data_IF_809970534390
#
_entry.id   IF_809970534390
#
_cell.length_a   1.000
_cell.length_b   1.000
_cell.length_c   1.000
_cell.angle_alpha   90.00
_cell.angle_beta   90.00
_cell.angle_gamma   90.00
#
_symmetry.space_group_name_H-M   'P 1'
#
loop_
_entity.id
_entity.type
_entity.pdbx_description
1 polymer ?
#
# COMPACT_ATOMS: atom_id res chain seq x y z
N UNK A 1 -5.36 -13.41 -9.56
CA UNK A 1 -6.22 -11.58 -9.63
C UNK A 1 -5.68 -10.75 -8.10
N UNK A 2 -5.19 -9.06 -8.54
CA UNK A 2 -4.59 -8.05 -7.31
C UNK A 2 -5.57 -7.34 -7.71
N UNK A 3 -6.25 -6.98 -6.51
CA UNK A 3 -6.72 -5.74 -6.18
C UNK A 3 -5.84 -4.60 -5.83
N UNK A 4 -5.75 -3.49 -5.96
CA UNK A 4 -4.92 -2.24 -5.78
C UNK A 4 -6.13 -1.16 -5.17
N UNK A 5 -6.01 -0.88 -3.80
CA UNK A 5 -7.13 0.49 -3.85
C UNK A 5 -6.23 1.13 -2.69
N UNK A 6 -6.44 2.77 -3.34
CA UNK A 6 -5.55 4.28 -2.69
C UNK A 6 -6.85 4.48 -1.72
N UNK A 7 -6.79 4.72 -0.63
CA UNK A 7 -6.80 5.05 0.34
C UNK A 7 -6.38 6.03 1.64
N UNK A 8 -7.25 7.46 1.93
CA UNK A 8 -6.30 8.11 2.94
C UNK A 8 -6.68 8.25 4.28
N UNK A 9 -5.75 7.56 5.28
CA UNK A 9 -6.08 6.96 6.62
C UNK A 9 -5.21 8.75 7.64
N UNK A 10 -6.62 8.94 8.27
CA UNK A 10 -6.32 10.03 8.96
C UNK A 10 -6.09 9.27 10.73
N UNK A 11 -4.96 9.20 10.46
CA UNK A 11 -4.55 9.07 11.87
C UNK A 11 -4.60 9.56 13.11
N UNK A 12 -5.88 9.31 14.06
CA UNK A 12 -6.19 9.80 15.10
C UNK A 12 -5.16 9.89 16.30
N UNK A 13 -4.11 10.70 16.80
CA UNK A 13 -3.44 10.65 17.35
C UNK A 13 -2.52 12.26 17.85
N UNK A 14 -2.28 12.56 18.60
CA UNK A 14 -1.68 13.80 18.93
C UNK A 14 -1.15 15.11 18.37
N UNK A 15 -0.65 14.91 17.08
CA UNK A 15 -0.22 15.80 15.96
C UNK A 15 -0.63 15.47 14.69
N UNK A 16 -1.75 15.19 14.66
CA UNK A 16 -2.78 15.96 13.11
C UNK A 16 -1.90 15.35 11.82
N UNK A 17 -1.40 14.40 12.18
CA UNK A 17 -0.45 13.98 10.68
C UNK A 17 -1.73 13.27 9.80
N UNK A 18 -2.27 13.01 8.67
CA UNK A 18 -2.95 12.72 7.69
C UNK A 18 -1.86 11.97 6.96
N UNK A 19 -2.08 10.30 6.63
CA UNK A 19 -1.19 9.92 5.86
C UNK A 19 -2.20 9.57 4.90
N UNK A 20 -1.99 8.31 4.27
CA UNK A 20 -2.41 8.27 2.49
C UNK A 20 -1.31 6.68 2.70
N UNK A 21 -2.69 6.16 1.99
CA UNK A 21 -2.04 4.42 2.01
C UNK A 21 -2.79 3.69 0.92
N UNK A 22 -2.04 2.97 0.13
CA UNK A 22 -2.17 1.75 -0.64
C UNK A 22 -2.37 0.34 -0.23
N UNK A 23 -3.47 -0.17 -0.70
CA UNK A 23 -3.11 -1.73 0.14
C UNK A 23 -3.11 -2.49 -1.63
N UNK A 24 -2.39 -3.68 -1.41
CA UNK A 24 -2.43 -4.65 -2.44
C UNK A 24 -2.86 -6.09 -1.73
N UNK A 25 -3.87 -6.96 -2.25
CA UNK A 25 -4.40 -8.13 -1.82
C UNK A 25 -4.22 -9.23 -3.12
N UNK A 26 -3.69 -9.80 -2.68
CA UNK A 26 -3.08 -11.23 -3.40
C UNK A 26 -3.85 -12.21 -2.89
N UNK A 27 -4.00 -13.84 -3.82
CA UNK A 27 -4.50 -14.91 -3.81
C UNK A 27 -3.50 -15.91 -3.79
N UNK A 28 -3.32 -16.14 -2.91
CA UNK A 28 -2.28 -18.17 -3.32
C UNK A 28 -2.78 -18.88 -2.90
N UNK A 29 -3.34 -19.69 -3.77
CA UNK A 29 -3.87 -21.16 -3.41
C UNK A 29 -5.58 -20.50 -2.70
N UNK A 30 -5.61 -21.29 -2.14
CA UNK A 30 -7.05 -20.81 -0.90
C UNK A 30 -6.89 -20.23 0.26
N UNK A 31 -5.41 -19.28 0.35
CA UNK A 31 -5.28 -18.08 1.16
C UNK A 31 -5.30 -16.74 0.74
N UNK A 32 -5.46 -15.43 1.62
CA UNK A 32 -5.15 -14.33 0.95
C UNK A 32 -4.43 -13.66 2.13
N UNK A 33 -3.77 -12.77 1.40
CA UNK A 33 -2.70 -11.96 1.76
C UNK A 33 -2.73 -10.35 1.36
N UNK A 34 -2.66 -9.68 2.11
CA UNK A 34 -2.75 -8.08 2.09
C UNK A 34 -1.05 -7.81 2.49
N UNK A 35 -0.90 -6.62 1.45
CA UNK A 35 0.74 -5.84 1.55
C UNK A 35 -0.05 -4.21 1.88
N UNK A 36 0.62 -3.85 2.47
CA UNK A 36 -0.27 -2.43 2.89
C UNK A 36 0.98 -1.40 3.08
N UNK A 37 0.91 -0.30 1.98
CA UNK A 37 1.89 0.81 1.73
C UNK A 37 1.46 2.05 2.80
N UNK A 38 2.15 2.58 3.82
CA UNK A 38 0.89 4.00 4.07
C UNK A 38 2.43 4.99 4.36
N UNK A 39 2.09 6.29 3.28
CA UNK A 39 2.84 7.46 3.68
C UNK A 39 1.95 8.91 3.83
N UNK A 40 2.93 9.55 4.61
CA UNK A 40 2.44 10.90 5.21
C UNK A 40 2.04 11.55 4.16
N UNK A 41 0.72 12.05 4.14
CA UNK A 41 -0.05 12.47 2.83
C UNK A 41 0.83 14.40 2.33
N UNK A 42 1.78 14.51 3.34
CA UNK A 42 2.76 15.93 2.96
C UNK A 42 3.93 15.59 1.98
N UNK A 43 4.10 13.65 1.49
CA UNK A 43 5.35 13.45 1.32
C UNK A 43 4.65 13.75 -0.35
N UNK A 44 5.88 14.05 -1.23
CA UNK A 44 5.81 14.42 -2.76
C UNK A 44 4.74 13.52 -3.38
N UNK A 45 3.84 12.65 -4.06
CA UNK A 45 2.84 12.03 -4.74
C UNK A 45 3.66 11.14 -5.56
N UNK A 46 4.75 11.93 -5.99
CA UNK A 46 5.73 11.15 -7.39
C UNK A 46 6.54 10.43 -6.34
N UNK A 47 7.35 10.76 -5.58
CA UNK A 47 8.00 9.94 -4.64
C UNK A 47 7.48 8.63 -3.81
N UNK A 48 6.23 9.31 -3.10
CA UNK A 48 4.93 8.23 -2.82
C UNK A 48 4.95 7.24 -4.00
N UNK A 49 4.27 7.68 -4.52
CA UNK A 49 3.97 6.74 -6.12
C UNK A 49 5.32 5.33 -6.00
N UNK A 50 6.63 5.63 -6.59
CA UNK A 50 7.86 5.28 -6.79
C UNK A 50 7.90 4.45 -5.70
N UNK A 51 8.01 4.59 -4.58
CA UNK A 51 8.50 3.68 -2.99
C UNK A 51 7.67 2.75 -3.28
N UNK A 52 6.29 3.13 -3.61
CA UNK A 52 4.87 1.71 -3.37
C UNK A 52 5.16 1.27 -4.57
N UNK A 53 5.76 1.34 -6.00
CA UNK A 53 5.74 0.67 -6.73
C UNK A 53 6.85 -0.34 -6.61
N UNK A 54 8.07 0.46 -6.02
CA UNK A 54 9.20 -0.38 -5.58
C UNK A 54 9.15 -1.50 -4.58
N UNK A 55 8.27 -1.15 -3.31
CA UNK A 55 7.36 -1.86 -2.47
C UNK A 55 6.58 -2.63 -3.27
N UNK A 56 5.73 -3.02 -3.64
CA UNK A 56 5.29 -3.89 -4.33
C UNK A 56 6.03 -4.84 -5.23
N UNK A 57 6.84 -4.51 -6.11
CA UNK A 57 7.94 -4.86 -7.19
C UNK A 57 8.70 -6.47 -6.48
N UNK A 58 8.44 -6.48 -4.67
CA UNK A 58 9.07 -7.45 -4.43
C UNK A 58 8.38 -8.81 -4.48
N UNK A 59 7.25 -8.73 -4.52
CA UNK A 59 6.09 -10.15 -4.54
C UNK A 59 5.52 -9.79 -5.48
N UNK A 60 6.46 -10.83 -6.25
CA UNK A 60 5.53 -11.26 -7.46
C UNK A 60 4.98 -12.94 -6.92
N UNK A 61 3.77 -12.93 -7.16
CA UNK A 61 3.02 -13.82 -6.64
C UNK A 61 3.80 -15.01 -7.65
N UNK A 62 4.59 -16.16 -7.23
CA UNK A 62 4.84 -17.00 -8.46
C UNK A 62 4.02 -18.13 -8.71
N UNK A 63 2.73 -17.84 -9.26
CA UNK A 63 1.82 -19.10 -9.76
C UNK A 63 2.36 -20.02 -10.53
N UNK A 64 2.64 -20.84 -10.23
CA UNK A 64 2.62 -22.31 -11.11
C UNK A 64 0.99 -22.34 -11.88
#
# INVERSE_FOLDING_TARGET
>A
MTIASEHSLQQGGDNGTIASGRTRIFAVGSSFYSMSYVWNKDMDSALASKIGEKYFSFIKPTGK
#
